data_IF_475608168439
#
_entry.id   IF_475608168439
#
_cell.length_a   1.000
_cell.length_b   1.000
_cell.length_c   1.000
_cell.angle_alpha   90.00
_cell.angle_beta   90.00
_cell.angle_gamma   90.00
#
_symmetry.space_group_name_H-M   'P 1'
#
loop_
_entity.id
_entity.type
_entity.pdbx_description
1 polymer ?
#
# COMPACT_ATOMS: atom_id res chain seq x y z
N UNK A 1 17.15 -10.58 -5.80
CA UNK A 1 17.03 -10.11 -4.28
C UNK A 1 15.70 -9.14 -4.22
N UNK A 2 14.58 -9.24 -3.09
CA UNK A 2 13.41 -8.13 -3.20
C UNK A 2 13.76 -7.06 -2.88
N UNK A 3 13.47 -6.19 -3.77
CA UNK A 3 13.63 -4.65 -3.84
C UNK A 3 11.97 -4.03 -2.77
N UNK A 4 12.26 -3.27 -2.25
CA UNK A 4 10.43 -2.99 -1.92
C UNK A 4 10.79 -0.95 -2.04
N UNK A 5 9.84 -0.30 -2.81
CA UNK A 5 9.45 0.90 -2.96
C UNK A 5 8.61 2.07 -2.48
N UNK A 6 8.59 2.81 -1.80
CA UNK A 6 7.35 3.59 -0.91
C UNK A 6 7.26 4.43 -2.11
N UNK A 7 6.20 3.90 -2.81
CA UNK A 7 5.66 5.09 -3.93
C UNK A 7 5.12 6.39 -3.30
N UNK A 8 4.20 5.97 -2.34
CA UNK A 8 3.46 6.67 -1.04
C UNK A 8 3.48 6.32 -0.06
N UNK A 9 3.56 7.50 0.86
CA UNK A 9 3.02 7.00 2.50
C UNK A 9 1.94 8.05 3.32
N UNK A 10 1.85 8.66 2.83
CA UNK A 10 0.69 9.67 3.51
C UNK A 10 -0.58 9.37 3.28
N UNK A 11 -1.48 9.70 4.10
CA UNK A 11 -3.16 9.09 4.48
C UNK A 11 -3.87 9.58 2.82
N UNK A 12 -5.05 9.05 3.21
CA UNK A 12 -5.98 9.56 1.51
C UNK A 12 -5.90 10.96 1.03
N UNK A 13 -5.93 12.16 1.83
CA UNK A 13 -6.03 13.13 1.33
C UNK A 13 -4.43 13.70 0.76
N UNK A 14 -3.48 12.80 1.14
CA UNK A 14 -1.90 13.57 1.19
C UNK A 14 -1.49 14.18 1.87
N UNK A 15 -0.12 14.96 1.87
CA UNK A 15 0.00 16.04 2.32
C UNK A 15 0.93 16.79 1.63
N UNK A 16 1.06 18.51 1.35
CA UNK A 16 0.17 19.05 1.42
C UNK A 16 -1.79 18.92 1.92
N UNK A 17 -2.26 19.06 2.61
CA UNK A 17 -3.39 19.11 2.43
C UNK A 17 -4.15 20.15 1.77
N UNK A 18 -5.23 20.35 0.87
CA UNK A 18 -5.83 21.27 0.47
C UNK A 18 -6.19 22.33 1.43
N UNK A 19 -5.84 23.86 1.27
CA UNK A 19 -6.15 24.60 1.98
C UNK A 19 -5.61 24.79 3.87
N UNK A 20 -4.70 23.92 3.94
CA UNK A 20 -4.18 23.54 5.20
C UNK A 20 -2.40 24.17 5.34
N UNK A 21 -2.18 25.47 6.41
CA UNK A 21 -1.25 26.07 6.90
C UNK A 21 -1.26 25.78 8.20
N UNK A 22 -1.15 24.30 8.57
CA UNK A 22 -0.20 23.71 9.59
C UNK A 22 1.69 23.78 9.38
N UNK A 23 2.11 23.53 10.35
CA UNK A 23 3.56 23.38 10.11
C UNK A 23 4.10 22.19 9.33
N UNK A 24 3.23 20.78 9.08
CA UNK A 24 3.46 20.18 8.34
C UNK A 24 3.22 20.28 6.43
N UNK A 25 2.26 20.97 6.71
CA UNK A 25 1.37 20.98 5.12
C UNK A 25 1.85 22.32 4.61
N UNK A 26 2.96 23.25 5.30
CA UNK A 26 3.81 24.48 5.00
C UNK A 26 5.21 23.95 4.97
N UNK A 27 5.71 22.96 5.38
CA UNK A 27 7.10 22.10 5.89
C UNK A 27 7.94 22.23 4.51
N UNK A 28 8.66 23.04 4.28
CA UNK A 28 9.82 22.88 2.77
C UNK A 28 10.21 21.22 3.11
N UNK A 29 10.61 20.58 4.21
CA UNK A 29 10.86 19.13 3.84
C UNK A 29 10.23 18.28 3.26
N UNK A 30 10.73 18.10 2.45
CA UNK A 30 10.67 16.95 1.63
C UNK A 30 10.04 15.42 1.88
N UNK A 31 10.02 15.25 3.26
CA UNK A 31 9.77 14.19 3.92
C UNK A 31 8.18 14.30 4.41
N UNK A 32 7.92 15.55 4.45
CA UNK A 32 6.56 15.85 4.81
C UNK A 32 5.36 15.48 3.68
N UNK A 33 6.26 15.45 2.80
CA UNK A 33 5.39 15.75 1.25
C UNK A 33 5.52 14.36 1.03
N UNK A 34 3.87 13.81 1.33
CA UNK A 34 3.52 12.36 0.75
C UNK A 34 2.72 12.80 0.36
N UNK A 35 2.11 11.34 -1.17
CA UNK A 35 1.39 11.22 -1.84
C UNK A 35 0.81 9.70 -0.82
N UNK A 36 -0.69 9.69 -1.67
CA UNK A 36 -1.34 8.30 -1.27
C UNK A 36 -0.36 6.89 -0.85
N UNK A 37 -0.71 6.09 -0.23
CA UNK A 37 -0.18 5.10 0.12
C UNK A 37 -0.21 4.35 -1.19
N UNK A 38 1.12 3.60 -1.79
CA UNK A 38 1.13 2.63 -2.68
C UNK A 38 2.96 2.45 -2.53
N UNK A 39 3.01 0.79 -2.93
CA UNK A 39 4.44 0.59 -2.83
C UNK A 39 4.70 -0.86 -4.01
N UNK A 40 5.56 -0.28 -4.35
CA UNK A 40 6.43 -0.93 -5.58
C UNK A 40 7.19 -2.17 -5.58
N UNK A 41 7.30 -3.31 -5.45
CA UNK A 41 8.42 -4.70 -5.18
C UNK A 41 8.10 -4.95 -6.35
N UNK A 42 9.42 -5.73 -6.27
CA UNK A 42 10.32 -5.86 -7.29
C UNK A 42 11.42 -7.18 -6.82
N UNK A 43 12.06 -7.98 -8.19
CA UNK A 43 13.16 -9.09 -7.95
C UNK A 43 13.79 -8.69 -9.67
N UNK A 44 14.72 -9.67 -9.82
CA UNK A 44 15.16 -9.78 -11.19
C UNK A 44 13.81 -10.36 -12.30
N UNK A 45 12.87 -10.66 -11.86
CA UNK A 45 11.93 -11.59 -12.95
C UNK A 45 10.49 -10.90 -12.28
N UNK A 46 10.25 -10.49 -11.32
CA UNK A 46 8.56 -9.60 -10.74
C UNK A 46 8.84 -8.77 -10.80
N UNK A 47 7.46 -7.12 -11.55
CA UNK A 47 7.80 -6.31 -10.64
C UNK A 47 6.11 -5.94 -10.91
N UNK A 48 5.82 -6.32 -9.66
CA UNK A 48 4.47 -6.00 -8.94
C UNK A 48 3.98 -4.62 -7.92
N UNK A 49 3.24 -3.79 -8.56
CA UNK A 49 2.50 -2.73 -8.00
C UNK A 49 1.73 -2.82 -6.72
N UNK A 50 1.73 -2.54 -5.70
CA UNK A 50 0.39 -2.46 -4.57
C UNK A 50 -0.26 -1.22 -4.08
N UNK A 51 -1.75 -1.20 -4.65
CA UNK A 51 -2.46 -0.27 -4.63
C UNK A 51 -1.72 1.61 -6.25
N UNK A 52 -2.45 1.52 -6.76
CA UNK A 52 -2.59 2.36 -7.64
C UNK A 52 -4.14 3.92 -7.21
N UNK A 53 -3.61 4.74 -6.42
CA UNK A 53 -4.34 5.80 -6.22
C UNK A 53 -3.82 6.67 -7.24
N UNK A 54 -4.78 8.12 -6.59
CA UNK A 54 -4.49 9.36 -7.52
C UNK A 54 -3.36 9.66 -8.12
N UNK A 55 -2.33 9.28 -7.48
CA UNK A 55 -1.05 10.03 -7.56
C UNK A 55 0.14 9.02 -8.43
N UNK A 56 -0.83 7.70 -8.77
CA UNK A 56 0.17 7.19 -9.43
C UNK A 56 0.99 7.15 -10.83
N UNK A 57 0.52 7.96 -11.64
CA UNK A 57 0.95 8.06 -12.55
C UNK A 57 2.47 9.16 -12.37
N UNK A 58 2.34 10.06 -11.47
CA UNK A 58 3.37 10.81 -10.65
C UNK A 58 4.44 9.89 -10.42
N UNK A 59 4.22 8.90 -9.26
CA UNK A 59 5.01 7.99 -8.28
C UNK A 59 5.79 7.08 -9.57
N UNK A 60 4.88 6.85 -10.49
CA UNK A 60 5.92 6.11 -11.46
C UNK A 60 6.74 6.47 -12.52
N UNK A 61 6.63 7.15 -12.73
CA UNK A 61 7.32 8.71 -13.46
C UNK A 61 8.17 9.00 -12.15
N UNK A 62 8.41 9.26 -10.79
CA UNK A 62 9.41 10.00 -10.27
C UNK A 62 10.24 8.51 -10.01
N UNK A 63 9.68 7.48 -9.83
CA UNK A 63 10.51 6.23 -9.67
C UNK A 63 11.53 5.27 -10.58
N UNK A 64 10.68 5.66 -11.87
CA UNK A 64 11.53 5.60 -13.34
C UNK A 64 10.68 3.89 -13.68
N UNK A 65 9.79 3.45 -13.01
CA UNK A 65 9.15 2.58 -12.96
C UNK A 65 8.61 2.27 -14.75
N UNK A 66 9.23 1.85 -15.27
CA UNK A 66 8.38 1.60 -16.81
C UNK A 66 7.87 0.09 -16.67
N UNK A 67 7.86 -0.84 -16.45
CA UNK A 67 7.24 -2.34 -16.29
C UNK A 67 7.00 -2.50 -14.85
N UNK A 68 5.31 -3.43 -15.24
CA UNK A 68 4.68 -4.19 -14.34
C UNK A 68 4.46 -5.52 -14.91
N UNK A 69 4.62 -6.35 -13.92
CA UNK A 69 3.84 -7.86 -14.10
C UNK A 69 2.20 -7.68 -14.13
N UNK A 70 2.13 -7.31 -13.07
CA UNK A 70 0.66 -7.16 -12.18
C UNK A 70 0.44 -6.20 -11.18
N UNK A 71 -0.61 -6.10 -10.88
CA UNK A 71 -1.11 -4.87 -9.65
C UNK A 71 -1.70 -5.39 -8.53
N UNK A 72 -1.72 -5.07 -7.48
CA UNK A 72 -2.28 -5.53 -6.04
C UNK A 72 -2.86 -4.58 -5.83
N UNK A 73 -4.28 -4.63 -5.77
CA UNK A 73 -5.56 -3.37 -4.67
C UNK A 73 -5.62 -4.27 -2.93
N UNK A 74 -5.35 -3.39 -2.19
CA UNK A 74 -5.82 -4.26 -1.07
C UNK A 74 -6.97 -3.74 -0.69
N UNK A 75 -7.43 -2.94 -0.92
CA UNK A 75 -8.88 -3.07 -1.10
C UNK A 75 -9.30 -1.46 -1.81
N UNK A 76 -11.29 -1.49 -1.93
CA UNK A 76 -11.65 -0.95 -2.82
C UNK A 76 -11.96 0.85 -2.42
N UNK A 77 -10.75 1.52 -1.51
CA UNK A 77 -11.19 2.78 -1.47
C UNK A 77 -10.41 3.89 -2.34
N UNK A 78 -10.81 5.54 -2.72
CA UNK A 78 -10.39 5.94 -4.02
C UNK A 78 -9.14 5.99 -3.59
N UNK A 79 -8.57 6.30 -2.69
CA UNK A 79 -6.92 6.83 -2.28
C UNK A 79 -6.09 5.76 -2.87
N UNK A 80 -6.46 4.39 -3.01
CA UNK A 80 -5.99 3.24 -3.74
C UNK A 80 -6.13 2.58 -5.06
N UNK A 81 -7.73 3.30 -5.33
CA UNK A 81 -8.02 3.08 -6.66
C UNK A 81 -7.88 3.61 -8.35
N UNK A 82 -8.05 4.94 -7.97
CA UNK A 82 -8.21 6.01 -8.47
C UNK A 82 -7.52 6.50 -9.39
N UNK A 83 -6.51 6.09 -9.54
CA UNK A 83 -5.32 6.03 -10.76
C UNK A 83 -5.69 4.81 -11.83
N UNK A 84 -6.15 4.05 -11.42
CA UNK A 84 -6.14 2.94 -12.69
C UNK A 84 -6.13 3.26 -13.58
N UNK A 85 -7.14 4.25 -14.12
CA UNK A 85 -6.76 4.54 -15.42
C UNK A 85 -5.25 4.40 -16.47
N UNK A 86 -4.58 5.29 -15.70
CA UNK A 86 -3.15 5.45 -15.94
C UNK A 86 -1.83 4.73 -16.12
N UNK A 87 -3.06 3.00 -15.47
CA UNK A 87 -2.16 1.54 -15.88
C UNK A 87 -2.34 1.56 -17.16
N UNK A 88 -2.89 2.00 -18.02
CA UNK A 88 -3.93 0.96 -19.43
C UNK A 88 -2.35 1.00 -20.60
N UNK A 89 -1.41 1.78 -19.86
CA UNK A 89 -0.17 2.26 -20.82
C UNK A 89 0.57 0.45 -21.06
N UNK A 90 0.58 -0.08 -19.62
CA UNK A 90 0.92 -1.64 -19.16
C UNK A 90 0.27 -2.65 -20.18
N UNK A 91 -0.96 -2.53 -20.53
CA UNK A 91 -1.93 -3.31 -21.15
C UNK A 91 -1.06 -3.14 -22.84
N UNK A 92 -1.18 -1.98 -23.25
CA UNK A 92 -0.48 -1.84 -24.35
C UNK A 92 0.92 -2.47 -24.65
N UNK A 93 1.89 -1.52 -23.74
CA UNK A 93 3.14 -2.13 -23.80
C UNK A 93 3.50 -4.04 -23.54
N UNK A 94 2.24 -4.51 -23.01
CA UNK A 94 2.91 -6.07 -22.98
C UNK A 94 1.71 -7.00 -24.05
N UNK A 95 1.32 -6.21 -24.57
CA UNK A 95 0.08 -6.51 -25.43
C UNK A 95 -1.13 -7.38 -25.31
N UNK A 96 -1.19 -7.81 -23.74
CA UNK A 96 -1.88 -8.21 -23.29
C UNK A 96 -2.97 -7.70 -21.88
N UNK A 97 -4.46 -8.15 -22.07
CA UNK A 97 -4.95 -7.18 -20.74
C UNK A 97 -4.01 -7.11 -19.71
N UNK A 98 -3.95 -6.55 -18.95
CA UNK A 98 -3.22 -6.04 -17.52
C UNK A 98 -3.86 -6.37 -16.12
N UNK A 99 -3.22 -7.48 -15.24
CA UNK A 99 -3.66 -8.49 -14.24
C UNK A 99 -3.89 -7.28 -13.13
N UNK A 100 -4.76 -7.65 -12.63
CA UNK A 100 -5.15 -6.71 -11.03
C UNK A 100 -5.39 -7.92 -10.17
N UNK A 101 -4.69 -7.87 -8.75
CA UNK A 101 -5.23 -9.17 -7.84
C UNK A 101 -6.01 -8.50 -6.75
N UNK A 102 -7.19 -8.95 -6.10
CA UNK A 102 -7.79 -8.34 -5.11
C UNK A 102 -8.94 -9.22 -4.64
N UNK A 103 -9.44 -8.61 -3.51
CA UNK A 103 -11.00 -9.81 -2.92
C UNK A 103 -11.67 -9.58 -4.11
N UNK A 104 -13.32 -10.54 -3.62
CA UNK A 104 -14.07 -10.49 -4.10
C UNK A 104 -15.01 -9.21 -4.23
N UNK A 105 -15.23 -8.55 -3.27
CA UNK A 105 -15.92 -7.30 -3.09
C UNK A 105 -15.40 -6.13 -3.67
N UNK A 106 -13.98 -5.97 -4.05
CA UNK A 106 -13.34 -4.80 -4.16
C UNK A 106 -13.10 -5.46 -6.00
N UNK A 107 -13.28 -6.56 -6.37
CA UNK A 107 -13.67 -7.12 -7.91
C UNK A 107 -14.81 -6.65 -8.62
N UNK A 108 -15.65 -6.87 -7.85
CA UNK A 108 -17.39 -6.62 -8.03
C UNK A 108 -17.22 -5.12 -8.31
N UNK A 109 -16.93 -4.05 -7.05
CA UNK A 109 -17.11 -2.49 -7.29
C UNK A 109 -15.97 -2.60 -8.50
N UNK A 110 -14.82 -2.66 -8.60
CA UNK A 110 -14.17 -2.71 -10.28
C UNK A 110 -14.46 -3.10 -11.15
N UNK A 111 -14.82 -4.00 -11.34
CA UNK A 111 -16.15 -3.88 -12.54
C UNK A 111 -16.92 -3.16 -13.02
N UNK A 112 -17.89 -2.76 -12.15
CA UNK A 112 -18.85 -1.95 -11.63
C UNK A 112 -18.67 -0.81 -12.30
N UNK A 113 -17.47 0.06 -11.62
CA UNK A 113 -17.33 1.56 -11.50
C UNK A 113 -16.35 1.67 -12.52
N UNK A 114 -15.81 1.23 -13.34
CA UNK A 114 -14.44 0.73 -14.41
C UNK A 114 -14.97 0.14 -15.33
N UNK A 115 -16.08 -0.09 -15.24
CA UNK A 115 -16.57 -1.44 -16.68
C UNK A 115 -15.99 -1.40 -17.94
N UNK A 116 -15.61 0.16 -18.44
CA UNK A 116 -15.27 0.79 -19.67
C UNK A 116 -13.48 -0.25 -19.80
N UNK A 117 -13.23 -0.26 -18.97
CA UNK A 117 -11.62 -0.62 -18.25
C UNK A 117 -11.69 -2.85 -19.00
N UNK A 118 -12.68 -3.21 -18.16
CA UNK A 118 -12.70 -4.48 -18.14
C UNK A 118 -13.86 -5.07 -19.20
N UNK A 119 -14.71 -4.38 -20.18
CA UNK A 119 -15.65 -4.46 -21.29
C UNK A 119 -15.73 -3.52 -22.06
N UNK A 120 -14.32 -3.14 -22.62
CA UNK A 120 -14.39 -1.81 -24.05
C UNK A 120 -15.24 -3.15 -25.08
N UNK A 121 -15.75 -2.22 -25.59
CA UNK A 121 -15.90 -2.66 -27.32
C UNK A 121 -15.24 -2.45 -28.13
N UNK A 122 -14.35 -1.55 -27.94
CA UNK A 122 -13.66 -0.91 -29.52
C UNK A 122 -11.95 -1.13 -29.04
N UNK A 123 -11.36 -1.20 -27.70
CA UNK A 123 -10.02 -1.34 -27.82
C UNK A 123 -9.78 -3.25 -26.85
N UNK A 124 -11.09 -4.20 -26.60
CA UNK A 124 -10.91 -4.70 -26.20
C UNK A 124 -10.70 -4.68 -24.93
N UNK A 125 -10.85 -5.56 -23.57
CA UNK A 125 -10.44 -5.69 -22.18
C UNK A 125 -9.30 -5.20 -22.17
N UNK A 126 -8.93 -4.48 -21.09
CA UNK A 126 -7.70 -3.79 -20.88
C UNK A 126 -7.41 -4.25 -19.61
N UNK A 127 -8.06 -4.78 -18.52
CA UNK A 127 -7.68 -4.95 -17.28
C UNK A 127 -8.67 -6.79 -17.08
N UNK A 128 -7.78 -7.73 -16.62
CA UNK A 128 -8.40 -8.29 -15.70
C UNK A 128 -8.34 -8.53 -13.83
N UNK A 129 -8.86 -9.02 -13.59
CA UNK A 129 -9.30 -9.27 -12.19
C UNK A 129 -8.52 -10.73 -11.69
N UNK A 130 -8.50 -11.16 -10.91
CA UNK A 130 -7.95 -12.15 -9.73
C UNK A 130 -8.37 -12.33 -8.80
N UNK A 131 -9.69 -12.76 -8.00
CA UNK A 131 -9.95 -12.59 -7.03
C UNK A 131 -8.89 -13.75 -5.99
N UNK A 132 -8.79 -13.24 -4.54
CA UNK A 132 -8.29 -13.75 -4.08
C UNK A 132 -8.66 -13.94 -2.50
N UNK A 133 -8.76 -15.10 -1.72
CA UNK A 133 -9.71 -14.90 -0.36
C UNK A 133 -7.99 -14.39 0.51
N UNK A 134 -8.74 -13.69 1.88
CA UNK A 134 -8.04 -13.44 2.74
C UNK A 134 -6.77 -14.06 3.31
N UNK A 135 -6.91 -15.26 2.67
CA UNK A 135 -5.46 -16.11 3.13
C UNK A 135 -5.23 -17.24 2.11
N UNK A 136 -5.65 -17.06 0.96
CA UNK A 136 -4.60 -17.20 -0.26
C UNK A 136 -3.22 -16.79 -0.40
N UNK A 137 -2.93 -17.96 -1.08
CA UNK A 137 -1.06 -17.66 -1.24
C UNK A 137 -1.05 -17.61 -3.13
N UNK A 138 -0.26 -16.83 -3.55
CA UNK A 138 -0.30 -16.53 -5.33
C UNK A 138 1.23 -16.23 -5.37
N UNK A 139 2.00 -16.92 -6.28
CA UNK A 139 3.20 -16.90 -6.91
C UNK A 139 3.10 -15.81 -8.43
N UNK A 140 3.62 -14.68 -7.94
CA UNK A 140 3.52 -14.34 -9.20
C UNK A 140 5.44 -14.11 -9.77
N UNK A 141 5.65 -14.89 -10.88
CA UNK A 141 6.73 -15.81 -11.45
C UNK A 141 7.70 -16.05 -10.00
N UNK A 142 8.70 -14.77 -9.50
CA UNK A 142 9.41 -15.50 -8.32
C UNK A 142 8.75 -14.80 -7.15
N UNK A 143 8.45 -14.58 -6.89
CA UNK A 143 7.68 -13.46 -5.65
C UNK A 143 6.43 -14.48 -5.12
N UNK A 144 6.56 -15.04 -3.85
CA UNK A 144 5.61 -15.64 -3.40
C UNK A 144 5.10 -14.97 -2.42
N UNK A 145 3.42 -14.16 -2.65
CA UNK A 145 2.55 -13.25 -1.69
C UNK A 145 1.35 -14.13 -0.93
N UNK A 146 1.99 -13.99 0.50
CA UNK A 146 0.82 -14.46 1.09
C UNK A 146 -0.25 -13.40 1.68
N UNK A 147 -1.71 -13.66 1.35
CA UNK A 147 -2.66 -12.73 1.59
C UNK A 147 -3.05 -12.58 3.18
N UNK A 148 -3.49 -12.09 3.99
CA UNK A 148 -4.14 -11.98 5.70
C UNK A 148 -5.41 -10.97 5.63
N UNK A 149 -6.36 -11.48 6.27
CA UNK A 149 -7.48 -9.88 6.64
C UNK A 149 -6.73 -8.97 7.40
N UNK A 150 -7.19 -7.63 7.28
CA UNK A 150 -6.87 -6.75 8.45
C UNK A 150 -8.57 -6.10 8.33
N UNK A 151 -9.06 -5.43 9.97
CA UNK A 151 -10.29 -4.96 10.12
C UNK A 151 -9.67 -3.50 10.12
N UNK A 152 -10.34 -3.13 8.70
CA UNK A 152 -10.25 -1.31 8.37
C UNK A 152 -11.64 -0.49 9.01
N UNK A 153 -12.42 -0.29 9.76
CA UNK A 153 -13.32 0.15 10.15
C UNK A 153 -14.45 -0.46 9.72
N UNK A 154 -15.57 -0.16 8.76
CA UNK A 154 -16.60 -1.17 8.59
C UNK A 154 -15.73 -2.00 8.05
N UNK A 155 -15.23 -1.92 7.03
CA UNK A 155 -14.86 -3.43 5.94
C UNK A 155 -13.38 -3.89 6.18
N UNK A 156 -13.18 -5.17 5.54
CA UNK A 156 -11.41 -5.69 5.68
C UNK A 156 -10.85 -5.27 4.58
N UNK A 157 -9.68 -5.01 4.96
CA UNK A 157 -8.86 -5.01 3.72
C UNK A 157 -7.26 -5.97 3.58
N UNK A 158 -6.87 -6.15 2.42
CA UNK A 158 -5.52 -7.09 2.26
C UNK A 158 -3.96 -6.91 3.08
N UNK A 159 -3.83 -7.49 4.07
CA UNK A 159 -2.86 -7.50 4.51
C UNK A 159 -1.70 -8.23 3.50
N UNK A 160 -0.71 -8.18 3.20
CA UNK A 160 0.14 -8.93 1.92
C UNK A 160 2.01 -9.46 3.41
N UNK A 161 1.93 -10.52 2.96
CA UNK A 161 3.21 -10.91 3.36
C UNK A 161 4.06 -11.89 2.74
N UNK A 162 5.08 -11.52 2.23
CA UNK A 162 6.26 -12.33 1.52
C UNK A 162 7.61 -12.27 2.27
N UNK A 163 7.72 -13.87 2.54
CA UNK A 163 8.62 -14.20 3.67
C UNK A 163 9.00 -13.47 4.78
N UNK A 164 9.36 -12.77 4.89
CA UNK A 164 9.71 -11.86 6.67
C UNK A 164 9.65 -10.64 6.19
N UNK A 165 8.61 -10.21 5.16
CA UNK A 165 8.19 -8.73 5.02
C UNK A 165 6.99 -8.50 4.45
N UNK A 166 6.19 -7.97 5.77
CA UNK A 166 4.48 -7.61 6.00
C UNK A 166 4.56 -6.24 5.47
N UNK A 167 3.51 -6.13 4.53
CA UNK A 167 2.90 -4.68 4.24
C UNK A 167 1.32 -4.97 4.95
N UNK A 168 1.22 -3.61 5.55
CA UNK A 168 -0.38 -3.74 7.13
C UNK A 168 -0.42 -2.16 6.09
N UNK A 169 -1.50 -1.71 5.45
CA UNK A 169 -2.05 -0.32 5.15
C UNK A 169 -3.05 -0.05 5.70
N UNK A 170 -3.94 0.73 5.68
CA UNK A 170 -4.82 0.72 6.66
C UNK A 170 -6.07 -0.32 7.01
N UNK A 171 -5.06 0.15 8.24
CA UNK A 171 -5.53 -1.18 9.55
C UNK A 171 -5.81 -0.54 10.85
N UNK A 172 -7.00 -0.90 11.65
CA UNK A 172 -7.49 -0.75 12.47
C UNK A 172 -7.15 -2.03 13.77
N UNK A 173 -7.41 -2.90 13.28
CA UNK A 173 -7.08 -4.10 14.14
C UNK A 173 -6.94 -5.47 12.92
N UNK A 174 -5.93 -6.74 13.78
CA UNK A 174 -5.92 -7.90 13.24
C UNK A 174 -6.97 -8.99 13.69
N UNK A 175 -7.96 -9.69 13.23
CA UNK A 175 -8.52 -10.72 13.92
C UNK A 175 -7.65 -12.07 14.04
N UNK A 176 -7.96 -12.64 14.64
CA UNK A 176 -7.44 -13.88 15.59
C UNK A 176 -6.40 -14.74 14.53
N UNK A 177 -6.91 -15.15 13.59
CA UNK A 177 -7.11 -16.14 12.06
C UNK A 177 -5.68 -15.45 11.70
N UNK A 178 -5.46 -14.08 11.61
CA UNK A 178 -4.16 -13.20 10.66
C UNK A 178 -3.44 -13.16 11.67
N UNK A 179 -3.16 -13.66 12.93
CA UNK A 179 -2.41 -13.79 14.04
C UNK A 179 -0.80 -14.72 13.42
N UNK A 180 -1.26 -15.75 13.01
CA UNK A 180 -0.17 -16.48 11.99
C UNK A 180 0.70 -15.83 11.19
N UNK A 181 0.67 -14.59 10.17
CA UNK A 181 1.20 -14.08 9.51
C UNK A 181 2.31 -13.20 9.76
N UNK A 182 2.08 -12.57 11.28
CA UNK A 182 2.47 -11.14 11.79
C UNK A 182 3.31 -12.10 12.61
N UNK A 183 3.67 -13.11 12.59
CA UNK A 183 5.26 -13.76 13.64
C UNK A 183 6.59 -13.46 12.73
N UNK A 184 7.66 -13.63 13.36
CA UNK A 184 9.20 -13.71 12.73
C UNK A 184 9.08 -12.77 11.51
N UNK A 185 8.69 -11.60 11.79
CA UNK A 185 8.98 -10.29 10.78
C UNK A 185 10.30 -9.30 11.13
N UNK A 186 10.73 -9.77 9.45
CA UNK A 186 12.28 -8.69 9.72
C UNK A 186 11.24 -7.29 9.31
N UNK A 187 10.70 -7.25 8.46
CA UNK A 187 10.17 -5.69 8.06
C UNK A 187 9.14 -6.13 8.06
N UNK A 188 8.20 -4.80 8.83
CA UNK A 188 6.73 -4.45 8.91
C UNK A 188 6.54 -3.40 8.28
N UNK A 189 6.04 -2.98 7.14
CA UNK A 189 5.26 -1.85 6.73
C UNK A 189 3.90 -1.38 7.58
N UNK A 190 3.74 -0.80 7.93
CA UNK A 190 2.13 -0.80 8.92
C UNK A 190 1.53 0.55 9.34
N UNK A 191 0.41 1.06 9.27
CA UNK A 191 -0.66 1.97 9.23
C UNK A 191 -0.60 2.66 10.62
N UNK A 192 -0.05 4.02 10.79
CA UNK A 192 -0.04 5.00 11.35
C UNK A 192 -0.53 6.24 11.12
N UNK A 193 -1.85 6.35 10.67
CA UNK A 193 -2.43 7.45 10.46
C UNK A 193 -2.19 8.95 11.19
N UNK A 194 -2.31 8.10 12.66
CA UNK A 194 -2.20 9.83 13.78
C UNK A 194 -1.14 9.12 14.86
N UNK A 195 -0.98 10.29 16.02
CA UNK A 195 -0.53 9.88 17.33
C UNK A 195 -1.25 8.74 17.88
N UNK A 196 -2.28 8.50 17.54
CA UNK A 196 -3.54 8.22 18.32
C UNK A 196 -4.23 7.22 17.03
N UNK A 197 -5.14 6.07 17.62
CA UNK A 197 -6.09 5.33 16.98
C UNK A 197 -7.16 6.06 16.81
N UNK A 198 -7.52 5.98 15.36
CA UNK A 198 -9.91 5.85 15.05
C UNK A 198 -10.19 4.84 15.02
N UNK A 199 -11.50 5.05 14.47
CA UNK A 199 -12.58 3.89 14.27
C UNK A 199 -11.80 3.39 13.31
N UNK A 200 -11.06 3.84 12.42
CA UNK A 200 -10.66 2.60 11.14
C UNK A 200 -9.63 2.74 10.66
N UNK A 201 -8.47 3.20 11.51
CA UNK A 201 -7.15 3.23 11.14
C UNK A 201 -6.24 3.21 12.64
N UNK A 202 -4.71 2.52 12.66
CA UNK A 202 -4.40 2.55 13.75
C UNK A 202 -3.21 3.68 13.87
N UNK A 203 -3.05 4.39 15.13
CA UNK A 203 -2.04 5.27 15.37
C UNK A 203 -0.57 4.88 16.08
N UNK A 204 0.08 5.78 16.03
CA UNK A 204 1.55 5.06 17.01
C UNK A 204 1.28 4.82 18.08
N UNK A 205 -0.39 4.70 18.97
CA UNK A 205 -0.14 4.04 20.25
C UNK A 205 -0.11 2.25 19.50
N UNK A 206 -1.14 2.09 18.57
CA UNK A 206 -1.50 0.95 18.21
C UNK A 206 -0.13 0.24 17.51
N UNK A 207 0.68 0.87 16.87
CA UNK A 207 1.72 0.49 16.33
C UNK A 207 2.35 -0.38 17.80
N UNK A 208 2.93 0.89 18.80
CA UNK A 208 3.99 0.27 20.29
C UNK A 208 3.42 -0.65 20.48
N UNK A 209 1.57 -0.80 20.77
CA UNK A 209 1.36 -2.26 21.26
C UNK A 209 1.74 -3.37 20.37
N UNK A 210 1.70 -3.48 19.17
CA UNK A 210 1.85 -4.49 18.21
C UNK A 210 3.56 -5.02 18.35
N UNK A 211 4.04 -3.48 18.41
CA UNK A 211 5.60 -4.10 18.10
C UNK A 211 6.22 -4.80 19.68
N UNK A 212 5.18 -4.66 20.89
CA UNK A 212 5.78 -5.26 21.77
C UNK A 212 5.19 -7.02 21.56
N UNK A 213 3.74 -6.92 20.91
CA UNK A 213 3.30 -8.49 21.00
C UNK A 213 4.07 -9.58 20.01
N UNK A 214 4.08 -9.10 18.55
CA UNK A 214 5.01 -9.57 17.51
C UNK A 214 6.53 -9.45 17.49
N UNK A 215 7.10 -8.13 17.99
CA UNK A 215 8.46 -8.18 17.78
C UNK A 215 9.22 -8.20 16.65
N UNK A 216 8.51 -7.29 16.09
CA UNK A 216 9.21 -7.10 14.61
C UNK A 216 10.99 -6.67 14.45
N UNK A 217 11.96 -7.05 14.17
CA UNK A 217 13.08 -6.69 13.78
C UNK A 217 13.22 -4.42 13.60
N UNK A 218 12.07 -4.63 12.16
CA UNK A 218 12.10 -3.39 12.04
C UNK A 218 10.54 -2.96 11.79
N UNK A 219 9.81 -1.64 12.18
CA UNK A 219 8.73 -0.79 11.85
C UNK A 219 8.77 0.09 11.01
N UNK A 220 7.77 0.17 9.91
CA UNK A 220 8.18 1.23 8.83
C UNK A 220 6.68 2.02 8.48
N UNK A 221 6.68 3.40 9.38
CA UNK A 221 5.28 3.94 9.35
C UNK A 221 4.43 4.17 8.07
N UNK A 222 3.68 3.91 8.07
CA UNK A 222 3.09 4.36 6.26
C UNK A 222 1.09 5.15 6.69
N UNK A 223 0.69 5.85 5.71
CA UNK A 223 -0.44 6.51 5.90
C UNK A 223 -0.43 7.67 6.51
N UNK A 224 0.38 8.24 6.95
CA UNK A 224 0.46 9.04 7.81
C UNK A 224 -0.34 10.56 7.49
N UNK A 225 -1.25 11.00 8.06
CA UNK A 225 -1.71 12.19 7.62
C UNK A 225 -0.81 13.83 8.45
N UNK A 226 -1.35 14.72 7.80
CA UNK A 226 -0.47 15.72 8.05
C UNK A 226 -0.37 16.36 9.69
N UNK A 227 -0.96 15.88 10.73
CA UNK A 227 -1.01 16.17 12.17
C UNK A 227 0.57 15.58 12.36
N UNK A 228 1.11 14.30 11.76
CA UNK A 228 2.28 13.54 12.11
C UNK A 228 3.37 15.02 10.93
N UNK A 229 3.96 15.52 11.44
CA UNK A 229 5.55 15.64 11.23
C UNK A 229 6.71 14.74 10.75
N UNK A 230 7.29 14.32 10.16
CA UNK A 230 8.19 13.37 10.03
C UNK A 230 9.27 13.56 11.11
N UNK A 231 10.00 14.65 11.18
CA UNK A 231 11.28 14.98 12.37
C UNK A 231 10.49 15.08 13.87
N UNK A 232 9.50 15.49 14.03
CA UNK A 232 9.14 15.33 15.02
C UNK A 232 8.84 13.84 15.63
N UNK A 233 7.55 13.13 14.68
CA UNK A 233 7.64 11.74 15.51
C UNK A 233 8.85 11.37 15.24
N UNK A 234 10.03 11.42 14.03
CA UNK A 234 11.20 10.88 14.49
C UNK A 234 11.96 10.74 16.10
N UNK A 235 12.06 11.86 16.75
CA UNK A 235 12.69 12.49 18.00
C UNK A 235 11.72 11.08 18.83
N UNK A 236 10.42 10.81 18.62
CA UNK A 236 9.65 9.82 19.57
C UNK A 236 9.82 8.61 19.60
N UNK A 237 10.58 7.78 18.62
CA UNK A 237 10.22 6.19 18.25
C UNK A 237 11.11 5.55 18.66
N UNK A 238 10.89 4.54 19.31
CA UNK A 238 12.33 3.91 19.30
C UNK A 238 13.05 2.88 18.19
N UNK A 239 14.20 2.78 18.59
CA UNK A 239 15.16 3.06 17.53
C UNK A 239 15.01 1.95 16.27
N UNK A 240 14.04 0.89 16.26
CA UNK A 240 13.69 -0.40 15.91
C UNK A 240 12.27 0.53 14.49
N UNK A 241 11.41 1.46 15.20
CA UNK A 241 10.78 2.38 14.54
C UNK A 241 11.04 3.18 13.85
N UNK A 242 10.31 3.57 12.07
CA UNK A 242 10.81 4.48 12.00
C UNK A 242 9.75 5.45 10.62
N UNK A 243 9.32 6.72 10.59
CA UNK A 243 8.18 7.52 9.57
C UNK A 243 9.41 6.70 7.98
N UNK A 244 8.10 6.38 7.29
CA UNK A 244 8.50 6.49 5.72
C UNK A 244 8.61 7.76 5.14
N UNK A 245 8.85 7.64 3.59
CA UNK A 245 9.00 8.95 3.07
C UNK A 245 8.94 8.36 1.41
N UNK A 246 8.26 9.08 0.76
CA UNK A 246 7.99 9.03 -0.70
C UNK A 246 9.46 8.79 -1.40
N UNK A 247 9.38 7.56 -2.16
CA UNK A 247 10.99 6.88 -2.51
C UNK A 247 11.76 6.61 -1.42
N UNK A 248 11.60 6.07 -0.59
CA UNK A 248 12.36 5.53 0.23
C UNK A 248 12.29 3.98 -0.32
N UNK A 249 13.57 3.43 -0.34
CA UNK A 249 13.82 1.98 -0.58
C UNK A 249 14.63 1.03 0.05
N UNK A 250 14.29 -0.35 -0.20
CA UNK A 250 14.75 -1.33 0.82
C UNK A 250 14.88 -2.54 0.31
N UNK A 251 16.02 -3.29 0.94
CA UNK A 251 15.83 -4.81 0.34
C UNK A 251 15.52 -5.75 1.74
N UNK A 252 14.84 -6.89 1.34
CA UNK A 252 14.91 -7.97 2.53
C UNK A 252 15.52 -9.17 2.32
#
# INVERSE_FOLDING_TARGET
>A
MLQVTILGCGASIGVPVIRCDCSTCTSPSKYNKRTRSAIYINDENSQILVDFGFDIRNQLLREKINKLDCAILTHYHSDHVNGIDDLRVFTFMQGKPFEIYTDHDSTAKLHTKFDYLFNNKLLGRLFTTQSVSFFDKIKINTIEIQFFRQHHGPIDSLGLRIGDFVYSPDVIDFPPESDKFLKDIKIWILDCMDYKSNPNHAGLDKVLEWREKYKPEQILLTNMRHTIDYHEITKMLPNNVKPLYDGYKFTV
#
